data_IF_539900819330
#
_entry.id   IF_539900819330
#
_cell.length_a   1.000
_cell.length_b   1.000
_cell.length_c   1.000
_cell.angle_alpha   90.00
_cell.angle_beta   90.00
_cell.angle_gamma   90.00
#
_symmetry.space_group_name_H-M   'P 1'
#
loop_
_entity.id
_entity.type
_entity.pdbx_description
1 polymer ?
#
# COMPACT_ATOMS: atom_id res chain seq x y z
N UNK A 1 16.63 1.39 12.59
CA UNK A 1 16.98 1.21 11.32
C UNK A 1 16.18 -0.21 10.84
N UNK A 2 16.67 -1.48 11.53
CA UNK A 2 16.40 -2.66 11.73
C UNK A 2 15.14 -2.87 11.72
N UNK A 3 14.03 -2.53 12.46
CA UNK A 3 12.35 -2.67 12.14
C UNK A 3 11.88 -2.32 11.06
N UNK A 4 12.39 -1.40 10.49
CA UNK A 4 11.97 -0.69 9.46
C UNK A 4 12.16 -1.86 7.73
N UNK A 5 13.41 -1.93 7.68
CA UNK A 5 13.99 -3.25 6.93
C UNK A 5 13.46 -4.09 7.50
N UNK A 6 12.68 -4.84 7.96
CA UNK A 6 12.12 -5.94 8.72
C UNK A 6 10.03 -5.64 8.00
N UNK A 7 9.93 -4.54 8.30
CA UNK A 7 8.55 -4.50 7.82
C UNK A 7 8.86 -4.50 5.93
N UNK A 8 10.19 -3.95 5.29
CA UNK A 8 9.82 -3.68 4.09
C UNK A 8 10.37 -5.19 3.77
N UNK A 9 11.50 -6.31 4.33
CA UNK A 9 11.10 -7.31 3.49
C UNK A 9 9.62 -7.83 3.62
N UNK A 10 9.24 -8.01 4.65
CA UNK A 10 7.85 -8.52 5.16
C UNK A 10 6.72 -7.91 4.00
N UNK A 11 6.93 -6.71 3.85
CA UNK A 11 5.92 -6.07 2.33
C UNK A 11 6.57 -6.36 1.00
N UNK A 12 7.72 -6.80 0.66
CA UNK A 12 8.38 -7.26 -0.59
C UNK A 12 7.81 -8.60 -0.74
N UNK A 13 7.92 -9.53 -0.03
CA UNK A 13 7.62 -10.78 0.54
C UNK A 13 5.86 -11.16 -0.03
N UNK A 14 5.00 -10.15 0.89
CA UNK A 14 3.77 -10.39 0.82
C UNK A 14 3.30 -9.84 -0.78
N UNK A 15 4.09 -8.83 -1.20
CA UNK A 15 3.86 -8.62 -2.69
C UNK A 15 3.98 -9.49 -3.69
N UNK A 16 5.15 -10.28 -3.77
CA UNK A 16 5.77 -11.13 -4.56
C UNK A 16 4.30 -13.04 -4.22
N UNK A 17 3.59 -12.72 -2.90
CA UNK A 17 2.59 -13.59 -3.20
C UNK A 17 1.45 -13.28 -3.86
N UNK A 18 1.15 -11.93 -3.31
CA UNK A 18 0.09 -11.31 -4.24
C UNK A 18 -0.02 -11.27 -5.87
N UNK A 19 1.65 -10.90 -6.27
CA UNK A 19 1.38 -10.91 -7.99
C UNK A 19 1.59 -12.20 -8.54
N UNK A 20 1.88 -13.66 -7.65
CA UNK A 20 1.65 -15.14 -8.02
C UNK A 20 0.03 -15.20 -8.03
N UNK A 21 -0.49 -15.22 -6.71
CA UNK A 21 -2.31 -14.82 -6.88
C UNK A 21 -2.83 -13.92 -8.12
N UNK A 22 -2.26 -12.84 -8.02
CA UNK A 22 -2.79 -11.68 -9.43
C UNK A 22 -2.47 -12.36 -11.05
N UNK A 23 -1.82 -13.06 -11.14
CA UNK A 23 -1.31 -14.18 -12.15
C UNK A 23 -2.02 -15.23 -12.95
N UNK A 24 -3.23 -15.53 -11.58
CA UNK A 24 -3.71 -16.93 -12.14
C UNK A 24 -4.92 -16.48 -12.99
N UNK A 25 -5.87 -17.59 -13.46
CA UNK A 25 -7.00 -16.86 -14.79
C UNK A 25 -8.63 -17.05 -13.58
N UNK A 26 -8.00 -17.66 -12.63
CA UNK A 26 -9.27 -18.18 -11.57
C UNK A 26 -8.84 -18.17 -10.42
N UNK A 27 -9.64 -17.47 -9.61
CA UNK A 27 -9.30 -17.82 -8.16
C UNK A 27 -10.62 -18.15 -7.51
N UNK A 28 -10.10 -18.82 -6.48
CA UNK A 28 -11.47 -19.46 -5.36
C UNK A 28 -11.58 -18.17 -4.50
N UNK A 29 -12.22 -17.88 -3.76
CA UNK A 29 -13.03 -17.64 -2.75
C UNK A 29 -11.80 -16.74 -1.51
N UNK A 30 -11.62 -18.03 -1.36
CA UNK A 30 -10.43 -18.10 -0.33
C UNK A 30 -9.19 -17.59 -0.52
N UNK A 31 -8.51 -17.39 -1.91
CA UNK A 31 -7.80 -16.95 -2.71
C UNK A 31 -7.81 -15.87 -3.05
N UNK A 32 -8.90 -15.50 -3.29
CA UNK A 32 -9.51 -13.83 -3.48
C UNK A 32 -9.40 -12.93 -2.11
N UNK A 33 -9.87 -13.81 -1.25
CA UNK A 33 -10.19 -13.12 0.30
C UNK A 33 -8.02 -12.89 0.57
N UNK A 34 -7.82 -14.07 0.95
CA UNK A 34 -6.22 -13.51 1.03
C UNK A 34 -5.23 -12.29 -0.16
N UNK A 35 -6.01 -12.49 -1.09
CA UNK A 35 -5.52 -11.30 -2.00
C UNK A 35 -5.69 -9.79 -1.68
N UNK A 36 -6.76 -9.99 -1.14
CA UNK A 36 -7.25 -8.82 -0.96
C UNK A 36 -6.47 -8.22 0.41
N UNK A 37 -6.37 -9.20 1.31
CA UNK A 37 -5.76 -8.99 2.80
C UNK A 37 -4.43 -8.31 2.39
N UNK A 38 -3.68 -9.29 1.26
CA UNK A 38 -2.22 -8.60 1.47
C UNK A 38 -2.06 -7.52 0.63
N UNK A 39 -3.12 -7.10 -0.42
CA UNK A 39 -2.90 -5.55 -1.01
C UNK A 39 -3.33 -4.68 0.52
N UNK A 40 -4.10 -4.98 0.97
CA UNK A 40 -4.46 -3.77 2.28
C UNK A 40 -3.11 -4.06 3.44
N UNK A 41 -2.93 -4.86 3.47
CA UNK A 41 -1.46 -5.21 4.13
C UNK A 41 -0.04 -4.79 3.90
N UNK A 42 -0.03 -4.67 2.21
CA UNK A 42 1.28 -3.74 2.28
C UNK A 42 1.24 -2.42 1.72
N UNK A 43 -0.26 -1.93 1.41
CA UNK A 43 -0.41 -0.64 1.01
C UNK A 43 -0.38 -0.20 2.62
N UNK A 44 -0.49 -0.74 3.19
CA UNK A 44 -0.35 -0.14 4.68
C UNK A 44 0.92 0.46 5.41
N UNK A 45 1.93 -1.02 5.00
CA UNK A 45 3.11 -0.80 5.25
C UNK A 45 3.76 0.22 4.64
N UNK A 46 3.40 0.67 2.67
CA UNK A 46 3.99 1.27 2.40
C UNK A 46 3.65 2.29 2.51
N UNK A 47 2.73 2.91 2.91
CA UNK A 47 2.37 4.42 2.94
C UNK A 47 2.56 5.24 4.42
N UNK A 48 2.97 3.70 5.65
CA UNK A 48 3.36 4.57 6.60
C UNK A 48 5.13 4.15 6.90
N UNK A 49 5.46 3.71 5.65
CA UNK A 49 7.19 4.04 5.90
C UNK A 49 7.44 4.96 4.54
N UNK A 50 7.00 5.58 3.86
CA UNK A 50 6.54 6.53 3.02
C UNK A 50 6.67 8.01 3.93
N UNK A 51 5.61 8.01 5.00
CA UNK A 51 5.40 8.88 6.10
C UNK A 51 6.73 9.00 6.83
N UNK A 52 7.16 7.78 7.44
CA UNK A 52 8.08 7.90 8.14
C UNK A 52 9.59 8.07 7.31
N UNK A 53 9.50 7.82 6.50
CA UNK A 53 10.67 8.72 5.42
C UNK A 53 10.68 10.23 5.38
N UNK A 54 9.81 10.84 4.82
CA UNK A 54 9.13 12.48 4.99
C UNK A 54 9.19 13.15 6.29
N UNK A 55 9.09 11.90 7.32
CA UNK A 55 9.08 13.01 8.58
C UNK A 55 10.61 13.01 8.98
N UNK A 56 11.94 11.99 8.27
CA UNK A 56 13.33 11.77 9.09
C UNK A 56 13.93 12.87 7.90
N UNK A 57 13.63 12.55 6.87
CA UNK A 57 14.38 13.42 5.81
C UNK A 57 14.12 14.82 5.41
N UNK A 58 12.53 15.11 5.47
CA UNK A 58 12.27 16.52 5.07
C UNK A 58 11.17 17.45 6.40
N UNK A 59 11.19 16.03 7.72
CA UNK A 59 10.52 17.30 8.72
C UNK A 59 9.10 17.13 8.21
N UNK A 60 8.27 16.55 7.16
CA UNK A 60 6.68 15.97 7.07
C UNK A 60 6.00 15.75 7.70
N UNK A 61 5.56 16.05 8.67
CA UNK A 61 4.50 14.89 9.34
C UNK A 61 3.12 15.23 8.46
N UNK A 62 2.82 14.43 7.24
CA UNK A 62 1.61 13.73 7.33
C UNK A 62 0.90 12.97 7.62
N UNK A 63 -0.89 13.23 8.11
CA UNK A 63 -1.50 12.32 8.70
C UNK A 63 -2.63 11.55 8.18
N UNK A 64 -2.38 11.08 6.77
CA UNK A 64 -3.00 10.68 6.08
C UNK A 64 -2.40 9.83 4.69
N UNK A 65 -2.50 8.51 4.21
CA UNK A 65 -2.41 8.27 2.95
C UNK A 65 -2.09 9.36 1.89
N UNK A 66 -3.15 9.78 1.45
CA UNK A 66 -3.28 10.73 -0.03
C UNK A 66 -2.38 12.09 0.76
N UNK A 67 -2.32 12.42 2.03
CA UNK A 67 -1.32 13.27 2.36
C UNK A 67 -0.16 13.53 2.07
N UNK A 68 0.23 12.13 2.46
CA UNK A 68 1.45 11.43 2.45
C UNK A 68 1.98 10.97 0.70
N UNK A 69 1.30 10.63 -0.39
CA UNK A 69 1.68 10.30 -1.29
C UNK A 69 1.87 11.88 -2.29
N UNK A 70 0.54 13.05 -1.93
CA UNK A 70 1.50 13.97 -1.97
C UNK A 70 2.77 14.26 -2.03
N UNK A 71 2.82 14.54 -0.24
CA UNK A 71 4.21 14.86 -0.44
C UNK A 71 5.37 14.39 -0.73
N UNK A 72 5.15 12.81 -0.76
CA UNK A 72 5.99 12.25 -1.45
C UNK A 72 6.20 13.08 -3.03
N UNK A 73 5.12 13.20 -3.74
CA UNK A 73 5.92 13.97 -5.27
C UNK A 73 5.91 15.04 -5.05
N UNK A 74 5.71 15.93 -3.83
CA UNK A 74 6.56 17.17 -3.45
C UNK A 74 7.75 17.38 -3.45
N UNK A 75 8.52 16.30 -2.59
CA UNK A 75 9.81 16.19 -2.52
C UNK A 75 10.67 15.26 -3.66
N UNK A 76 9.95 14.82 -4.42
CA UNK A 76 10.60 14.05 -5.91
C UNK A 76 10.84 13.03 -5.64
N UNK A 77 10.17 12.02 -4.82
CA UNK A 77 10.15 10.87 -4.31
C UNK A 77 9.25 9.94 -5.23
N UNK A 78 7.91 10.50 -5.92
CA UNK A 78 7.32 9.95 -6.37
C UNK A 78 7.34 11.11 -8.18
N UNK A 79 7.24 10.47 -9.42
CA UNK A 79 6.91 11.29 -9.97
C UNK A 79 5.11 11.40 -10.41
N UNK A 80 5.02 11.97 -11.30
CA UNK A 80 3.03 12.25 -11.42
C UNK A 80 2.67 11.15 -11.68
N UNK A 81 3.31 10.54 -12.57
CA UNK A 81 2.36 8.88 -12.45
C UNK A 81 2.33 7.95 -11.79
N UNK A 82 3.52 7.67 -11.16
CA UNK A 82 3.47 6.94 -9.69
C UNK A 82 2.50 7.74 -8.75
N UNK A 83 2.52 9.07 -8.54
CA UNK A 83 1.55 9.19 -7.57
C UNK A 83 -0.13 8.89 -8.26
N UNK A 84 -0.42 9.41 -9.51
CA UNK A 84 -1.63 9.02 -9.59
C UNK A 84 -2.15 7.59 -9.49
N UNK A 85 -1.47 6.91 -10.04
CA UNK A 85 -1.11 5.18 -9.64
C UNK A 85 -1.62 4.78 -8.02
N UNK A 86 -1.02 5.73 -7.04
CA UNK A 86 -0.53 5.24 -5.97
C UNK A 86 -2.01 6.22 -5.08
N UNK A 87 -2.60 7.15 -5.63
CA UNK A 87 -3.67 7.87 -5.25
C UNK A 87 -4.89 6.89 -5.42
N UNK A 88 -4.50 6.05 -6.82
CA UNK A 88 -5.45 5.17 -7.23
C UNK A 88 -5.62 3.90 -6.35
N UNK A 89 -4.70 3.60 -5.90
CA UNK A 89 -4.78 2.38 -4.73
C UNK A 89 -5.30 2.60 -3.83
N UNK A 90 -5.05 3.91 -3.14
CA UNK A 90 -5.53 4.30 -1.91
C UNK A 90 -7.05 4.38 -1.80
N UNK A 91 -8.08 4.61 -3.24
CA UNK A 91 -8.96 4.72 -3.55
C UNK A 91 -9.36 3.05 -3.62
N UNK A 92 -8.61 2.17 -4.13
CA UNK A 92 -9.03 0.53 -4.36
C UNK A 92 -8.95 0.19 -2.53
N UNK A 93 -7.91 0.76 -1.78
CA UNK A 93 -7.63 0.36 -0.34
C UNK A 93 -8.94 0.37 -0.04
N UNK A 94 -9.88 1.30 -0.16
CA UNK A 94 -10.71 2.31 0.50
C UNK A 94 -12.29 0.83 0.51
N UNK A 95 -12.65 0.89 -1.33
CA UNK A 95 -13.14 -0.13 -1.48
C UNK A 95 -13.26 -1.71 -1.06
N UNK A 96 -12.09 -2.29 -0.84
CA UNK A 96 -11.98 -3.13 0.15
C UNK A 96 -12.19 -3.56 1.39
N UNK A 97 -12.43 -2.61 1.78
CA UNK A 97 -12.90 -2.70 3.22
C UNK A 97 -14.61 -1.75 3.60
N UNK A 98 -14.88 -1.43 2.18
CA UNK A 98 -16.45 -1.52 2.33
C UNK A 98 -17.07 -2.44 1.81
N UNK A 99 -16.59 -2.95 0.93
CA UNK A 99 -17.35 -4.04 0.32
C UNK A 99 -17.65 -5.17 0.73
N UNK A 100 -16.57 -5.58 1.76
CA UNK A 100 -16.58 -6.93 2.68
C UNK A 100 -17.74 -6.68 3.87
N UNK A 101 -18.09 -5.36 4.35
CA UNK A 101 -18.91 -4.92 5.21
C UNK A 101 -20.49 -5.31 4.89
N UNK A 102 -20.84 -5.72 3.35
CA UNK A 102 -21.85 -5.68 2.88
C UNK A 102 -22.60 -6.77 2.43
N UNK A 103 -21.31 -7.76 2.98
CA UNK A 103 -21.36 -9.59 2.50
C UNK A 103 -21.41 -10.32 3.99
N UNK A 104 -21.32 -9.53 5.33
CA UNK A 104 -21.24 -10.35 6.50
C UNK A 104 -22.55 -10.21 7.60
#
# INVERSE_FOLDING_TARGET
>A
MERITERYRLAVRALGKFHELASRDTLNEIERDALIQRFEFSFELIWKCAKEHLYVQDGIDAASPKKVIRACRETGLLSEAETEQALKMVDDRNLTTHTYVRQA
#
